data_IF_374155579644
#
_entry.id   IF_374155579644
#
_cell.length_a   1.000
_cell.length_b   1.000
_cell.length_c   1.000
_cell.angle_alpha   90.00
_cell.angle_beta   90.00
_cell.angle_gamma   90.00
#
_symmetry.space_group_name_H-M   'P 1'
#
loop_
_entity.id
_entity.type
_entity.pdbx_description
1 polymer ?
#
# COMPACT_ATOMS: atom_id res chain seq x y z
N UNK A 1 6.58 -6.29 10.02
CA UNK A 1 8.06 -6.21 10.45
C UNK A 1 8.88 -6.09 9.25
N UNK A 2 9.33 -7.11 8.57
CA UNK A 2 9.73 -7.40 7.43
C UNK A 2 9.30 -6.15 6.37
N UNK A 3 8.07 -6.15 5.78
CA UNK A 3 7.44 -5.10 5.05
C UNK A 3 8.30 -3.47 5.13
N UNK A 4 8.38 -2.83 6.34
CA UNK A 4 8.70 -1.83 6.94
C UNK A 4 10.15 -1.69 6.42
N UNK A 5 11.03 -2.70 6.93
CA UNK A 5 12.25 -2.80 6.47
C UNK A 5 12.75 -2.66 5.41
N UNK A 6 11.94 -2.75 4.38
CA UNK A 6 12.08 -3.40 2.92
C UNK A 6 12.03 -1.98 2.24
N UNK A 7 10.47 -1.28 2.55
CA UNK A 7 10.06 -0.98 1.92
C UNK A 7 10.27 0.69 2.38
N UNK A 8 10.05 0.62 3.41
CA UNK A 8 9.90 2.11 4.31
C UNK A 8 11.32 2.96 3.96
N UNK A 9 12.37 2.37 4.13
CA UNK A 9 13.86 3.33 3.22
C UNK A 9 13.51 3.51 1.62
N UNK A 10 12.47 2.74 1.14
CA UNK A 10 12.50 3.26 -0.17
C UNK A 10 11.60 4.25 -0.57
N UNK A 11 10.33 3.95 0.25
CA UNK A 11 9.62 5.46 0.39
C UNK A 11 9.86 6.48 1.29
N UNK A 12 10.70 6.60 2.25
CA UNK A 12 11.16 7.81 2.65
C UNK A 12 12.11 8.55 1.56
N UNK A 13 12.84 7.81 0.66
CA UNK A 13 13.17 7.97 -0.41
C UNK A 13 12.91 8.97 -1.44
N UNK A 14 11.23 7.85 -1.85
CA UNK A 14 10.57 8.75 -2.70
C UNK A 14 9.92 10.02 -2.09
N UNK A 15 9.69 10.18 -0.60
CA UNK A 15 9.31 11.25 0.00
C UNK A 15 10.00 12.44 -0.08
N UNK A 16 11.27 12.26 -0.08
CA UNK A 16 12.17 12.99 -0.19
C UNK A 16 11.91 14.15 -1.45
N UNK A 17 11.66 13.53 -2.71
CA UNK A 17 11.27 13.89 -4.04
C UNK A 17 10.15 14.91 -3.99
N UNK A 18 9.03 15.14 -2.71
CA UNK A 18 7.56 15.42 -2.79
C UNK A 18 7.84 16.31 -2.07
N UNK A 19 8.76 16.08 -0.64
CA UNK A 19 9.05 16.70 0.94
C UNK A 19 10.23 16.79 0.99
N UNK A 20 11.32 17.77 0.42
CA UNK A 20 12.02 18.10 0.65
C UNK A 20 13.02 18.45 1.79
N UNK A 21 12.18 19.52 2.36
CA UNK A 21 12.47 19.47 3.65
C UNK A 21 11.95 19.24 5.29
N UNK A 22 10.88 18.20 4.94
CA UNK A 22 10.91 17.37 6.16
C UNK A 22 10.34 16.05 5.71
N UNK A 23 11.12 14.92 5.05
CA UNK A 23 10.83 13.76 4.39
C UNK A 23 10.53 12.64 5.57
N UNK A 24 11.28 12.61 6.96
CA UNK A 24 11.23 12.15 7.58
C UNK A 24 9.95 11.93 8.87
N UNK A 25 9.46 13.50 8.58
CA UNK A 25 8.43 13.44 9.26
C UNK A 25 7.01 13.51 8.19
N UNK A 26 7.10 13.58 7.16
CA UNK A 26 6.17 13.26 6.45
C UNK A 26 5.56 11.81 6.37
N UNK A 27 7.26 11.04 6.30
CA UNK A 27 6.55 9.92 6.43
C UNK A 27 6.44 9.15 7.45
N UNK A 28 6.86 10.05 9.01
CA UNK A 28 5.89 9.04 10.16
C UNK A 28 4.67 10.01 10.05
N UNK A 29 4.06 10.40 9.80
CA UNK A 29 2.65 11.28 9.04
C UNK A 29 1.79 10.08 8.45
N UNK A 30 1.78 10.30 7.35
CA UNK A 30 2.11 8.74 6.51
C UNK A 30 1.91 7.55 7.31
N UNK A 31 2.63 6.94 8.00
CA UNK A 31 2.83 6.16 8.84
C UNK A 31 1.11 6.36 10.06
N UNK A 32 1.28 6.99 10.15
CA UNK A 32 0.24 7.22 12.01
C UNK A 32 -1.73 7.19 11.01
N UNK A 33 -1.21 7.48 9.69
CA UNK A 33 -2.40 8.53 9.08
C UNK A 33 -3.26 7.04 8.61
N UNK A 34 -2.23 6.33 8.04
CA UNK A 34 -2.24 5.02 7.49
C UNK A 34 -3.27 4.05 8.60
N UNK A 35 -2.46 4.46 9.68
CA UNK A 35 -3.02 3.00 10.84
C UNK A 35 -4.61 4.01 11.10
N UNK A 36 -5.02 5.15 10.83
CA UNK A 36 -5.94 5.72 11.32
C UNK A 36 -7.04 5.10 10.48
N UNK A 37 -6.87 5.36 9.05
CA UNK A 37 -7.45 4.96 8.23
C UNK A 37 -7.84 3.61 7.82
N UNK A 38 -6.79 2.70 7.83
CA UNK A 38 -7.11 0.86 7.76
C UNK A 38 -8.16 0.59 9.55
N UNK A 39 -7.71 1.11 10.30
CA UNK A 39 -8.21 1.11 11.14
C UNK A 39 -10.01 1.53 11.27
N UNK A 40 -10.08 2.69 11.20
CA UNK A 40 -11.23 3.36 10.90
C UNK A 40 -12.21 2.73 9.84
N UNK A 41 -11.83 2.04 8.71
CA UNK A 41 -12.62 1.38 7.50
C UNK A 41 -12.87 0.09 8.67
N UNK A 42 -12.21 -0.84 9.24
CA UNK A 42 -12.39 -1.86 9.95
C UNK A 42 -13.33 -1.98 10.91
N UNK A 43 -13.16 -0.94 11.80
CA UNK A 43 -14.30 -0.25 12.79
C UNK A 43 -15.47 -0.43 12.53
N UNK A 44 -15.97 0.64 11.38
CA UNK A 44 -17.16 0.53 10.57
C UNK A 44 -17.85 -0.67 10.12
N UNK A 45 -16.74 -1.32 9.84
CA UNK A 45 -17.25 -2.99 9.18
C UNK A 45 -17.54 -3.56 10.60
N UNK A 46 -16.68 -4.15 11.47
CA UNK A 46 -17.23 -5.00 12.34
C UNK A 46 -17.49 -4.31 13.39
N UNK A 47 -17.82 -3.40 13.68
CA UNK A 47 -18.66 -2.77 15.46
C UNK A 47 -19.58 -3.13 15.95
N UNK A 48 -19.85 -4.32 15.14
CA UNK A 48 -20.76 -4.92 15.74
C UNK A 48 -20.70 -6.24 16.30
N UNK A 49 -19.77 -6.46 16.18
CA UNK A 49 -18.97 -7.75 16.28
C UNK A 49 -18.42 -7.93 17.17
N UNK A 50 -18.80 -8.57 18.48
CA UNK A 50 -17.68 -8.10 19.63
C UNK A 50 -16.28 -9.57 19.94
N UNK A 51 -16.98 -10.43 18.78
CA UNK A 51 -15.43 -11.56 18.43
C UNK A 51 -14.57 -10.88 17.58
N UNK A 52 -14.79 -9.78 17.00
CA UNK A 52 -13.49 -9.37 15.94
C UNK A 52 -12.52 -8.47 16.68
N UNK A 53 -11.14 -9.05 16.22
CA UNK A 53 -9.93 -8.22 16.84
C UNK A 53 -9.09 -8.21 15.49
N UNK A 54 -9.03 -7.05 15.71
CA UNK A 54 -7.78 -6.65 14.79
C UNK A 54 -6.72 -5.67 15.22
N UNK A 55 -5.45 -6.04 15.19
CA UNK A 55 -4.51 -5.11 14.77
C UNK A 55 -4.36 -4.20 14.17
N UNK A 56 -5.05 -3.61 13.42
CA UNK A 56 -4.52 -2.42 12.53
C UNK A 56 -3.18 -2.22 11.96
N UNK A 57 -1.98 -2.98 12.32
CA UNK A 57 -0.40 -2.92 11.57
C UNK A 57 -0.47 -3.64 10.51
N UNK A 58 -1.27 -4.76 9.97
CA UNK A 58 -1.50 -5.11 8.62
C UNK A 58 -1.90 -4.14 7.37
N UNK A 59 -2.77 -3.58 7.86
CA UNK A 59 -3.28 -2.28 6.90
C UNK A 59 -1.85 -1.10 6.38
N UNK A 60 -0.72 -0.95 7.27
CA UNK A 60 -0.04 0.30 7.16
C UNK A 60 1.00 -0.30 6.32
N UNK A 61 1.34 -1.78 6.01
CA UNK A 61 2.33 -2.71 5.39
C UNK A 61 1.95 -2.54 3.97
N UNK A 62 0.37 -2.85 3.86
CA UNK A 62 -0.05 -2.48 2.46
C UNK A 62 0.23 -0.75 2.01
N UNK A 63 -0.25 0.23 3.02
CA UNK A 63 0.00 1.67 2.39
C UNK A 63 1.11 1.67 2.25
N UNK A 64 2.27 1.13 2.50
CA UNK A 64 3.98 1.67 2.50
C UNK A 64 3.93 0.94 1.00
N UNK A 65 3.38 -0.23 0.97
CA UNK A 65 3.57 -0.80 -0.90
C UNK A 65 3.23 -0.22 -1.75
N UNK A 66 2.04 0.23 -1.17
CA UNK A 66 1.13 1.04 -2.51
C UNK A 66 1.31 2.59 -2.72
N UNK A 67 2.00 3.24 -1.69
CA UNK A 67 2.67 4.35 -2.02
C UNK A 67 3.81 4.12 -2.58
N UNK A 68 4.90 3.14 -2.49
CA UNK A 68 6.36 2.96 -3.14
C UNK A 68 5.52 2.27 -4.88
N UNK A 69 4.53 1.92 -4.84
CA UNK A 69 3.91 1.55 -6.22
C UNK A 69 3.42 2.55 -7.07
N UNK A 70 3.11 3.56 -6.44
CA UNK A 70 2.85 4.95 -7.33
C UNK A 70 3.80 5.21 -8.01
N UNK A 71 5.34 5.22 -6.65
CA UNK A 71 5.92 6.09 -7.35
C UNK A 71 6.94 5.56 -8.88
N UNK A 72 6.84 3.75 -8.46
CA UNK A 72 7.75 2.57 -9.02
C UNK A 72 7.05 1.82 -9.39
N UNK A 73 5.86 1.85 -10.91
CA UNK A 73 5.13 0.61 -10.52
C UNK A 73 5.98 -0.65 -11.38
N UNK A 74 6.75 -0.76 -11.13
CA UNK A 74 7.62 -1.59 -12.04
C UNK A 74 8.22 -2.29 -11.46
N UNK A 75 8.22 -1.66 -9.94
CA UNK A 75 9.16 -2.44 -8.62
C UNK A 75 8.85 -4.24 -8.19
N UNK A 76 9.81 -4.94 -8.73
CA UNK A 76 10.18 -5.85 -8.66
C UNK A 76 9.50 -6.57 -6.97
N UNK A 77 8.10 -6.81 -6.63
CA UNK A 77 7.63 -7.49 -5.64
C UNK A 77 8.07 -8.99 -5.67
N UNK A 78 9.02 -9.12 -4.45
CA UNK A 78 9.01 -11.05 -4.44
C UNK A 78 7.73 -11.37 -3.51
N UNK A 79 8.07 -12.57 -3.52
CA UNK A 79 7.31 -13.55 -3.16
C UNK A 79 8.02 -14.36 -1.92
N UNK A 80 7.52 -14.44 -1.49
CA UNK A 80 8.46 -15.37 -0.31
C UNK A 80 8.40 -16.91 -0.37
N UNK A 81 10.08 -17.47 -0.66
CA UNK A 81 10.38 -18.39 -1.20
C UNK A 81 10.21 -19.19 -2.72
N UNK A 82 9.56 -17.61 -3.33
CA UNK A 82 9.55 -17.80 -5.24
C UNK A 82 10.64 -16.80 -5.66
N UNK A 83 11.68 -17.17 -6.71
CA UNK A 83 12.28 -16.23 -7.17
C UNK A 83 11.82 -15.53 -8.16
N UNK A 84 10.45 -15.49 -8.10
CA UNK A 84 9.65 -14.34 -9.52
C UNK A 84 9.45 -13.12 -8.80
N UNK A 85 10.26 -12.26 -9.29
CA UNK A 85 9.50 -10.91 -9.28
C UNK A 85 8.80 -10.33 -10.05
N UNK A 86 7.07 -10.01 -9.38
CA UNK A 86 5.92 -9.74 -10.20
C UNK A 86 6.25 -8.34 -10.25
N UNK A 87 6.20 -7.33 -11.06
CA UNK A 87 5.55 -6.11 -11.05
C UNK A 87 5.06 -5.31 -10.45
N UNK A 88 5.13 -4.05 -9.24
CA UNK A 88 4.46 -4.04 -8.50
C UNK A 88 2.96 -3.34 -9.15
N UNK A 89 3.08 -2.78 -10.22
CA UNK A 89 1.39 -2.90 -10.82
C UNK A 89 0.26 -3.78 -11.16
N UNK A 90 0.99 -4.79 -11.12
CA UNK A 90 0.41 -6.25 -11.83
C UNK A 90 0.30 -6.91 -9.96
N UNK A 91 0.86 -6.43 -9.36
CA UNK A 91 0.77 -7.51 -7.98
C UNK A 91 -0.44 -6.58 -6.72
N UNK A 92 -0.01 -5.03 -7.45
CA UNK A 92 -1.38 -3.87 -6.74
C UNK A 92 -2.74 -4.68 -7.09
N UNK A 93 -2.85 -4.98 -8.63
CA UNK A 93 -4.37 -5.01 -9.27
C UNK A 93 -4.63 -6.78 -8.02
N UNK A 94 -3.83 -7.54 -8.48
CA UNK A 94 -4.23 -8.61 -8.06
C UNK A 94 -4.58 -8.75 -6.27
N UNK A 95 -3.36 -8.12 -6.01
CA UNK A 95 -3.97 -7.44 -4.35
C UNK A 95 -5.07 -7.13 -3.12
N UNK A 96 -5.73 -5.66 -4.81
CA UNK A 96 -6.58 -5.47 -4.48
C UNK A 96 -7.98 -5.60 -4.64
N UNK A 97 -8.04 -6.99 -5.94
CA UNK A 97 -9.16 -7.90 -5.68
C UNK A 97 -9.33 -8.80 -5.25
N UNK A 98 -7.82 -9.31 -4.58
CA UNK A 98 -8.08 -10.44 -3.63
C UNK A 98 -8.53 -9.78 -2.03
N UNK A 99 -8.57 -8.64 -1.32
CA UNK A 99 -8.49 -8.31 -0.31
C UNK A 99 -10.09 -7.78 -0.31
N UNK A 100 -10.58 -6.93 -1.66
CA UNK A 100 -11.92 -6.73 -2.00
C UNK A 100 -12.71 -8.32 -2.16
N UNK A 101 -11.87 -9.27 -2.23
CA UNK A 101 -13.32 -10.40 -2.15
C UNK A 101 -12.82 -11.12 -1.17
N UNK A 102 -11.70 -11.56 -0.59
CA UNK A 102 -11.79 -12.06 0.76
C UNK A 102 -12.21 -11.35 1.72
N UNK A 103 -12.43 -9.95 2.12
CA UNK A 103 -13.32 -8.88 2.94
C UNK A 103 -14.92 -8.83 3.54
N UNK A 104 -15.24 -9.63 1.94
CA UNK A 104 -16.87 -10.15 1.81
C UNK A 104 -17.00 -11.62 2.47
N UNK A 105 -15.85 -12.31 2.16
CA UNK A 105 -16.29 -13.90 2.25
C UNK A 105 -15.69 -14.16 3.74
N UNK A 106 -15.19 -13.97 4.58
CA UNK A 106 -14.68 -13.99 5.58
C UNK A 106 -14.32 -15.58 6.14
N UNK A 107 -14.23 -15.72 7.18
CA UNK A 107 -13.70 -17.05 7.34
C UNK A 107 -12.28 -17.45 7.43
N UNK A 108 -11.38 -16.45 7.46
CA UNK A 108 -10.08 -16.52 8.25
C UNK A 108 -9.87 -15.33 8.96
N UNK A 109 -8.81 -15.44 10.04
CA UNK A 109 -8.25 -14.23 10.81
C UNK A 109 -7.86 -13.45 10.39
N UNK A 110 -7.87 -12.69 8.77
CA UNK A 110 -6.99 -11.70 8.07
C UNK A 110 -7.69 -10.64 8.15
N UNK A 111 -7.36 -9.48 8.58
CA UNK A 111 -8.26 -8.36 8.35
C UNK A 111 -8.05 -7.26 6.97
N UNK A 112 -8.49 -8.58 6.23
CA UNK A 112 -8.80 -7.87 4.29
C UNK A 112 -9.30 -6.42 4.22
N UNK A 113 -10.37 -6.00 5.39
CA UNK A 113 -11.00 -4.61 4.98
C UNK A 113 -9.51 -3.63 5.48
N UNK A 114 -8.64 -3.90 6.46
CA UNK A 114 -7.96 -3.03 6.70
C UNK A 114 -6.98 -2.99 5.05
N UNK A 115 -6.19 -4.25 4.91
CA UNK A 115 -5.43 -4.74 3.69
C UNK A 115 -6.04 -3.47 2.66
N UNK A 116 -6.91 -3.50 2.52
CA UNK A 116 -7.47 -3.05 1.23
C UNK A 116 -8.12 -1.23 1.39
N UNK A 117 -7.74 -0.77 2.24
CA UNK A 117 -8.25 0.48 2.96
C UNK A 117 -6.86 1.44 2.95
N UNK A 118 -6.24 0.32 3.20
CA UNK A 118 -4.29 0.71 3.77
C UNK A 118 -3.85 1.06 2.52
N UNK A 119 -4.11 -0.03 1.33
CA UNK A 119 -3.69 0.18 -0.12
C UNK A 119 -3.94 1.37 -0.19
N UNK A 120 -5.55 1.45 -0.54
CA UNK A 120 -6.26 2.46 -1.22
C UNK A 120 -5.66 4.34 -0.39
N UNK A 121 -5.59 3.92 0.65
CA UNK A 121 -4.83 5.09 1.31
C UNK A 121 -3.52 5.21 1.09
N UNK A 122 -2.35 4.29 0.73
CA UNK A 122 -1.48 4.21 0.49
C UNK A 122 -0.50 4.91 -0.81
N UNK A 123 -1.64 4.33 -1.58
CA UNK A 123 -1.61 4.90 -3.04
C UNK A 123 -2.02 6.18 -3.30
N UNK A 124 -3.27 7.11 -2.29
CA UNK A 124 -3.63 8.16 -2.46
C UNK A 124 -3.03 9.25 -2.06
N UNK A 125 -2.34 8.62 -1.00
CA UNK A 125 -1.83 10.08 -0.07
C UNK A 125 -0.57 11.25 -0.74
N UNK A 126 0.21 10.36 -1.77
CA UNK A 126 1.23 10.97 -2.36
C UNK A 126 0.79 11.46 -3.46
N UNK A 127 -0.60 10.83 -3.68
CA UNK A 127 -0.91 11.69 -5.22
C UNK A 127 -1.60 12.62 -4.76
N UNK A 128 -2.35 12.71 -3.67
CA UNK A 128 -2.57 14.49 -3.41
C UNK A 128 -1.78 15.67 -3.06
N UNK A 129 -0.65 14.95 -2.61
CA UNK A 129 0.14 15.95 -2.80
C UNK A 129 1.03 16.32 -3.91
N UNK A 130 0.95 15.35 -4.93
CA UNK A 130 1.65 15.40 -5.96
C UNK A 130 0.83 14.88 -7.24
N UNK A 131 0.27 15.48 -8.01
CA UNK A 131 -0.84 14.48 -8.60
C UNK A 131 -0.51 14.18 -10.23
N UNK A 132 1.02 15.29 -10.58
CA UNK A 132 2.02 14.35 -11.26
C UNK A 132 2.43 13.01 -11.47
N UNK A 133 2.38 12.78 -10.22
CA UNK A 133 2.75 10.82 -9.95
C UNK A 133 2.06 9.98 -10.88
N UNK A 134 0.78 10.47 -10.88
CA UNK A 134 -0.34 9.67 -12.32
C UNK A 134 0.23 9.35 -13.23
N UNK A 135 0.54 10.46 -13.70
CA UNK A 135 0.93 10.67 -15.52
C UNK A 135 1.94 9.69 -15.81
N UNK A 136 3.36 10.22 -14.34
CA UNK A 136 4.81 9.32 -14.08
C UNK A 136 4.08 7.34 -13.65
N UNK A 137 3.30 7.63 -13.06
CA UNK A 137 2.82 6.27 -13.30
C UNK A 137 2.62 5.21 -14.44
N UNK A 138 1.44 6.23 -15.21
CA UNK A 138 1.16 5.84 -16.24
C UNK A 138 2.38 5.31 -17.44
N UNK A 139 3.35 6.34 -17.56
CA UNK A 139 4.64 6.38 -18.53
C UNK A 139 5.45 4.92 -18.29
N UNK A 140 5.83 5.15 -16.80
CA UNK A 140 6.29 3.84 -16.70
C UNK A 140 5.97 2.51 -17.24
N UNK A 141 4.60 2.20 -16.98
CA UNK A 141 4.10 1.28 -17.04
C UNK A 141 4.25 1.14 -18.82
N UNK A 142 3.86 2.17 -19.59
CA UNK A 142 3.92 1.91 -20.90
C UNK A 142 5.73 1.74 -21.88
N UNK A 143 6.37 2.25 -20.85
CA UNK A 143 7.88 2.39 -21.10
C UNK A 143 8.15 0.42 -20.83
N UNK A 144 7.99 0.07 -19.83
CA UNK A 144 7.91 -1.08 -19.46
C UNK A 144 7.54 -2.25 -20.58
N UNK A 145 6.23 -1.89 -21.35
CA UNK A 145 5.15 -2.70 -22.05
C UNK A 145 6.07 -2.37 -23.08
N UNK A 146 6.60 -1.52 -23.72
CA UNK A 146 7.40 -1.31 -24.83
C UNK A 146 8.85 -1.92 -24.95
N UNK A 147 9.31 -2.10 -23.48
CA UNK A 147 10.61 -2.88 -23.19
C UNK A 147 10.40 -4.43 -23.42
N UNK A 148 9.39 -5.26 -23.89
CA UNK A 148 9.12 -6.66 -23.59
C UNK A 148 8.96 -7.03 -24.78
#
# INVERSE_FOLDING_TARGET
MMTLYFFGPILERCFKQIFPEAPTFMFLLFYILSIIAASSATYIKHKDNPYFASIGSSGVTSAIIFACILFVPTIGIGIFFIPIHIPGFIFGFLYLWYSSYAANRGGDNIDHTAHFYGAVFGFLFPFVFKPSLLLSFFSQIMDWFGSL
#
